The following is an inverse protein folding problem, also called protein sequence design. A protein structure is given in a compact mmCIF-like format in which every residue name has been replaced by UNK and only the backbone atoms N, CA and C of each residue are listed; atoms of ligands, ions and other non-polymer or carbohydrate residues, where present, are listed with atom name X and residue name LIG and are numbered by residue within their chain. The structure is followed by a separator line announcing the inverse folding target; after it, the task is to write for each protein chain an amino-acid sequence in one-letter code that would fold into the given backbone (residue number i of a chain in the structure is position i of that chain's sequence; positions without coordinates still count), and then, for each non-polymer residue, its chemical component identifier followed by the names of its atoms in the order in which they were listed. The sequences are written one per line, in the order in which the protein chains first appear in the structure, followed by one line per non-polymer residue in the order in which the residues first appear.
data_IF_092350891577
#
_entry.id   IF_092350891577
#
_cell.length_a   1.000
_cell.length_b   1.000
_cell.length_c   1.000
_cell.angle_alpha   90.00
_cell.angle_beta   90.00
_cell.angle_gamma   90.00
#
_symmetry.space_group_name_H-M   'P 1'
#
loop_
_entity.id
_entity.type
_entity.pdbx_description
1 polymer ?
#
# COMPACT_ATOMS: atom_id res chain seq x y z
N UNK A 1 22.39 -46.67 12.63
CA UNK A 1 22.65 -45.89 13.18
C UNK A 1 22.47 -44.28 11.91
N UNK A 2 23.79 -44.10 11.11
CA UNK A 2 24.63 -43.18 10.36
C UNK A 2 23.45 -42.67 9.43
N UNK A 3 23.22 -43.82 8.58
CA UNK A 3 22.52 -43.60 7.54
C UNK A 3 20.92 -43.02 7.58
N UNK A 4 20.45 -43.42 8.92
CA UNK A 4 18.89 -43.39 9.41
C UNK A 4 18.69 -41.90 9.84
N UNK A 5 19.99 -41.11 10.51
CA UNK A 5 20.48 -39.79 11.19
C UNK A 5 20.38 -38.70 9.77
N UNK A 6 21.09 -39.19 8.87
CA UNK A 6 21.27 -38.48 7.63
C UNK A 6 20.25 -37.90 6.73
N UNK A 7 19.04 -39.05 6.71
CA UNK A 7 17.72 -39.60 6.08
C UNK A 7 16.73 -38.41 7.06
N UNK A 8 17.18 -38.56 8.53
CA UNK A 8 15.96 -37.82 9.36
C UNK A 8 16.38 -36.61 9.58
N UNK A 9 17.36 -36.01 9.10
CA UNK A 9 18.05 -34.38 9.14
C UNK A 9 17.63 -34.14 7.68
N UNK A 10 17.73 -34.92 6.76
CA UNK A 10 17.62 -34.37 5.32
C UNK A 10 15.39 -33.79 4.84
N UNK A 11 14.74 -34.92 5.86
CA UNK A 11 13.53 -34.53 5.89
C UNK A 11 12.91 -33.52 6.68
N UNK A 12 14.05 -33.62 7.89
CA UNK A 12 13.83 -32.22 9.07
C UNK A 12 13.77 -30.74 8.06
N UNK A 13 14.90 -31.17 7.78
CA UNK A 13 15.09 -29.26 6.78
C UNK A 13 14.08 -29.60 5.94
N UNK A 14 14.26 -30.19 4.92
CA UNK A 14 13.17 -30.28 3.48
C UNK A 14 11.67 -29.86 4.47
N UNK A 15 10.84 -30.46 5.61
CA UNK A 15 9.85 -29.57 6.61
C UNK A 15 9.97 -28.34 6.32
N UNK A 16 11.42 -27.85 6.74
CA UNK A 16 11.58 -26.34 7.66
C UNK A 16 11.44 -25.36 6.45
N UNK A 17 12.20 -25.83 5.38
CA UNK A 17 12.37 -25.16 4.36
C UNK A 17 10.60 -24.71 4.06
N UNK A 18 9.87 -25.71 3.35
CA UNK A 18 8.29 -25.87 3.37
C UNK A 18 7.61 -25.08 4.13
N UNK A 19 7.88 -25.01 5.54
CA UNK A 19 7.34 -23.91 6.15
C UNK A 19 7.73 -22.52 6.06
N UNK A 20 8.74 -22.30 5.89
CA UNK A 20 9.42 -21.40 5.79
C UNK A 20 8.73 -20.45 4.53
N UNK A 21 9.12 -21.44 3.19
CA UNK A 21 8.08 -20.90 2.03
C UNK A 21 6.94 -20.21 2.79
N UNK A 22 5.86 -21.12 3.31
CA UNK A 22 4.34 -20.79 2.85
C UNK A 22 4.27 -19.38 4.09
N UNK A 23 5.30 -19.11 5.26
CA UNK A 23 5.35 -18.40 6.34
C UNK A 23 5.75 -17.04 4.78
N UNK A 24 6.85 -17.40 4.54
CA UNK A 24 7.09 -16.03 3.24
C UNK A 24 5.79 -15.57 2.39
N UNK A 25 5.13 -16.89 1.77
CA UNK A 25 3.89 -16.50 0.96
C UNK A 25 2.83 -15.65 1.58
N UNK A 26 2.85 -15.98 2.94
CA UNK A 26 1.59 -15.52 3.63
C UNK A 26 1.87 -14.15 4.26
N UNK A 27 3.11 -13.88 4.37
CA UNK A 27 3.84 -12.38 5.06
C UNK A 27 3.58 -11.60 3.51
N UNK A 28 3.80 -11.80 2.53
CA UNK A 28 3.62 -11.22 1.18
C UNK A 28 2.15 -11.00 0.66
N UNK A 29 1.38 -11.94 1.35
CA UNK A 29 -0.03 -11.55 1.03
C UNK A 29 -0.46 -10.35 2.34
N UNK A 30 -0.45 -10.47 2.73
CA UNK A 30 -0.29 -9.41 3.99
C UNK A 30 0.27 -8.29 3.85
N UNK A 31 1.72 -8.14 3.39
CA UNK A 31 3.02 -6.94 2.77
C UNK A 31 1.24 -6.20 1.50
N UNK A 32 0.92 -6.71 0.51
CA UNK A 32 -0.04 -6.64 -0.40
C UNK A 32 -1.44 -5.79 -0.09
N UNK A 33 -1.76 -6.44 0.89
CA UNK A 33 -3.40 -5.99 1.73
C UNK A 33 -2.77 -4.38 2.70
N UNK A 34 -1.94 -4.54 3.23
CA UNK A 34 -1.01 -3.56 4.35
C UNK A 34 -0.95 -2.44 2.93
N UNK A 35 -0.22 -2.49 1.80
CA UNK A 35 0.29 -1.49 0.97
C UNK A 35 -0.92 -1.23 0.57
N UNK A 36 -2.02 -1.62 0.14
CA UNK A 36 -3.35 -1.22 -0.62
C UNK A 36 -4.21 -0.44 0.70
N UNK A 37 -3.80 -0.55 2.20
CA UNK A 37 -4.18 0.11 2.87
C UNK A 37 -3.64 1.54 2.88
N UNK A 38 -2.33 1.20 2.83
CA UNK A 38 -1.53 2.58 3.04
C UNK A 38 -2.23 3.55 1.56
N UNK A 39 -2.54 3.13 0.52
CA UNK A 39 -2.97 3.50 -0.67
C UNK A 39 -3.92 4.41 -0.57
N UNK A 40 -5.00 3.96 0.51
CA UNK A 40 -6.45 4.22 0.35
C UNK A 40 -6.20 5.49 1.77
N UNK A 41 -5.42 5.17 2.56
CA UNK A 41 -5.01 6.16 3.83
C UNK A 41 -4.50 7.56 3.28
N UNK A 42 -3.58 7.42 1.88
CA UNK A 42 -2.80 8.89 1.56
C UNK A 42 -4.47 9.40 0.86
N UNK A 43 -5.00 8.60 0.21
CA UNK A 43 -6.53 9.25 -0.45
C UNK A 43 -7.06 9.71 -0.05
N UNK A 44 -6.90 9.59 1.34
CA UNK A 44 -7.75 10.15 2.67
C UNK A 44 -7.12 11.30 3.07
N UNK A 45 -6.33 11.12 2.88
CA UNK A 45 -5.14 12.83 3.88
C UNK A 45 -5.57 13.45 2.72
N UNK A 46 -5.30 13.44 1.41
CA UNK A 46 -5.13 14.40 0.60
C UNK A 46 -6.62 14.78 0.19
N UNK A 47 -7.75 14.39 0.63
CA UNK A 47 -9.14 14.59 0.62
C UNK A 47 -9.48 15.63 1.99
N UNK A 48 -8.81 15.47 2.85
CA UNK A 48 -8.59 16.05 4.08
C UNK A 48 -7.99 17.25 3.70
N UNK A 49 -6.81 17.18 2.69
CA UNK A 49 -6.40 18.62 2.81
C UNK A 49 -6.95 19.53 2.06
N UNK A 50 -7.46 18.77 1.00
CA UNK A 50 -8.56 19.76 -0.01
C UNK A 50 -9.71 20.32 0.71
N UNK A 51 -9.87 19.70 1.96
CA UNK A 51 -11.17 20.29 2.54
C UNK A 51 -10.71 21.65 3.16
N UNK A 52 -9.30 21.61 4.13
CA UNK A 52 -8.91 22.35 5.05
C UNK A 52 -8.82 23.73 4.19
N UNK A 53 -8.19 23.10 2.74
CA UNK A 53 -7.87 24.48 2.09
C UNK A 53 -9.44 25.38 0.82
N UNK A 54 -10.45 24.49 1.31
CA UNK A 54 -11.42 25.27 0.88
C UNK A 54 -12.12 25.94 1.68
N UNK A 55 -12.06 25.06 3.19
CA UNK A 55 -12.85 26.11 4.24
C UNK A 55 -11.79 27.99 4.75
N UNK A 56 -9.95 27.49 4.22
CA UNK A 56 -9.95 28.40 4.45
C UNK A 56 -10.34 30.06 3.19
N UNK A 57 -10.49 29.32 2.13
CA UNK A 57 -11.12 30.11 1.09
C UNK A 57 -12.34 30.70 1.19
N UNK A 58 -13.40 29.66 1.95
CA UNK A 58 -14.72 30.09 2.12
C UNK A 58 -14.71 30.58 3.79
N UNK A 59 -13.65 30.70 4.75
CA UNK A 59 -13.27 31.52 5.80
C UNK A 59 -13.30 33.31 5.24
N UNK A 60 -11.95 33.06 4.49
CA UNK A 60 -11.76 34.72 3.54
C UNK A 60 -12.80 35.62 2.76
N UNK A 61 -13.56 34.44 2.32
CA UNK A 61 -14.96 35.09 1.65
C UNK A 61 -16.06 35.80 2.52
N UNK A 62 -16.25 35.03 4.11
CA UNK A 62 -16.57 35.34 4.94
C UNK A 62 -16.24 36.61 5.42
N UNK A 63 -14.98 36.31 5.84
CA UNK A 63 -14.45 37.99 6.19
C UNK A 63 -14.50 39.27 5.37
N UNK A 64 -14.80 38.84 4.31
CA UNK A 64 -15.03 39.86 2.88
C UNK A 64 -16.63 40.86 3.64
N UNK A 65 -17.38 39.40 3.46
CA UNK A 65 -18.80 40.00 3.73
C UNK A 65 -19.06 40.77 5.10
N UNK A 66 -18.35 40.08 6.33
CA UNK A 66 -18.04 40.58 7.64
C UNK A 66 -17.83 42.05 7.74
N UNK A 67 -16.92 42.37 6.78
CA UNK A 67 -15.88 43.97 6.59
C UNK A 67 -17.44 44.33 5.56
N UNK A 68 -18.35 44.28 5.04
CA UNK A 68 -18.83 44.59 4.29
C UNK A 68 -20.29 45.20 5.32
N UNK A 69 -20.44 44.50 5.90
CA UNK A 69 -21.62 44.60 6.93
C UNK A 69 -20.75 45.47 7.86
N UNK A 70 -20.49 45.88 8.53
CA UNK A 70 -19.60 47.26 8.79
C UNK A 70 -19.70 48.19 8.64
N UNK A 71 -19.43 48.43 7.02
CA UNK A 71 -19.30 49.37 6.25
C UNK A 71 -20.92 49.86 5.58
N UNK A 72 -21.69 48.86 5.68
CA UNK A 72 -23.02 49.94 5.38
C UNK A 72 -24.08 50.83 6.45
N UNK A 73 -23.20 50.91 7.43
CA UNK A 73 -23.44 52.60 8.43
C UNK A 73 -23.25 53.66 7.98
N UNK A 74 -22.73 53.58 6.91
CA UNK A 74 -21.24 54.87 5.69
C UNK A 74 -21.25 55.31 4.81
N UNK A 75 -22.29 55.03 4.15
CA UNK A 75 -22.61 55.90 2.93
C UNK A 75 -23.50 55.30 1.34
N UNK A 76 -24.24 56.09 1.26
CA UNK A 76 -24.95 55.77 0.13
C UNK A 76 -24.56 55.39 -1.04
N UNK A 77 -23.34 54.80 -1.84
CA UNK A 77 -22.76 55.28 -3.10
C UNK A 77 -22.32 53.62 -3.60
N UNK A 78 -22.96 52.76 -3.17
CA UNK A 78 -22.29 51.61 -4.16
C UNK A 78 -23.33 50.88 -5.66
N UNK A 79 -24.49 51.18 -5.61
CA UNK A 79 -25.49 50.89 -6.84
C UNK A 79 -24.70 50.92 -7.76
N UNK A 80 -23.54 50.85 -8.39
CA UNK A 80 -23.23 50.48 -9.71
C UNK A 80 -21.66 49.84 -9.99
N UNK A 81 -21.67 48.43 -8.90
CA UNK A 81 -20.93 47.26 -9.31
C UNK A 81 -21.28 46.20 -9.85
N UNK A 82 -21.18 45.82 -11.52
CA UNK A 82 -21.66 44.48 -11.99
C UNK A 82 -21.31 42.80 -10.94
N UNK A 83 -22.37 42.45 -11.09
CA UNK A 83 -21.84 41.22 -10.17
C UNK A 83 -20.84 40.01 -10.75
N UNK A 84 -19.98 40.20 -9.80
CA UNK A 84 -19.29 38.96 -11.05
C UNK A 84 -19.77 37.61 -10.94
N UNK A 85 -19.36 37.42 -12.22
CA UNK A 85 -20.29 35.96 -12.62
C UNK A 85 -19.75 34.43 -11.79
N UNK A 86 -20.46 34.17 -11.51
CA UNK A 86 -21.09 32.38 -10.71
C UNK A 86 -19.70 31.86 -11.20
N UNK A 87 -18.64 31.69 -11.01
CA UNK A 87 -17.22 30.68 -11.31
C UNK A 87 -18.59 29.26 -11.27
N UNK A 88 -18.35 28.03 -12.17
CA UNK A 88 -19.70 27.05 -12.16
C UNK A 88 -18.10 25.94 -10.74
N UNK A 89 -19.17 25.22 -10.22
CA UNK A 89 -18.27 23.77 -9.14
C UNK A 89 -17.48 22.93 -9.93
N UNK A 90 -16.12 23.07 -9.46
CA UNK A 90 -15.04 22.40 -10.00
C UNK A 90 -15.45 20.79 -9.28
N UNK A 91 -15.78 20.04 -10.71
CA UNK A 91 -16.01 19.22 -10.30
C UNK A 91 -15.12 18.28 -9.88
N UNK A 92 -14.78 17.88 -8.62
CA UNK A 92 -14.09 16.59 -7.87
C UNK A 92 -13.64 15.52 -8.72
N UNK A 93 -13.37 16.09 -9.66
CA UNK A 93 -13.01 14.30 -10.52
C UNK A 93 -12.16 13.62 -8.99
N UNK A 94 -12.63 12.68 -9.05
CA UNK A 94 -12.09 11.64 -8.01
C UNK A 94 -10.96 10.56 -8.82
N UNK A 95 -9.93 11.34 -8.95
CA UNK A 95 -8.52 10.96 -9.03
C UNK A 95 -8.35 9.58 -8.40
N UNK A 96 -8.23 8.58 -8.48
CA UNK A 96 -8.53 7.02 -7.63
C UNK A 96 -7.02 7.61 -7.00
N UNK A 97 -6.75 7.50 -5.20
CA UNK A 97 -5.11 7.49 -4.90
C UNK A 97 -4.20 6.80 -5.42
N UNK A 98 -3.42 7.41 -6.24
CA UNK A 98 -2.41 7.14 -6.91
C UNK A 98 -1.33 6.83 -6.22
N UNK A 99 -1.18 5.19 -5.92
CA UNK A 99 0.21 4.87 -4.98
C UNK A 99 1.33 5.20 -6.08
N UNK A 100 3.04 5.45 -5.41
CA UNK A 100 3.69 5.58 -6.13
C UNK A 100 4.27 4.57 -7.02
N UNK A 101 5.01 5.07 -7.95
CA UNK A 101 5.23 3.76 -9.08
C UNK A 101 5.40 2.65 -8.36
N UNK A 102 6.58 2.75 -7.54
CA UNK A 102 7.28 1.49 -6.98
C UNK A 102 6.94 1.06 -6.15
N UNK A 103 5.54 1.05 -5.46
CA UNK A 103 4.52 0.53 -4.56
C UNK A 103 3.69 -0.46 -5.98
N UNK A 104 3.32 0.41 -6.87
CA UNK A 104 2.34 -0.28 -7.64
C UNK A 104 3.02 -1.08 -8.10
N UNK A 105 3.97 -1.31 -8.57
CA UNK A 105 4.98 -2.46 -9.26
C UNK A 105 4.86 -3.52 -8.11
N UNK A 106 5.40 -3.36 -7.48
CA UNK A 106 5.70 -4.01 -6.01
C UNK A 106 4.10 -5.10 -5.72
N UNK A 107 3.08 -4.06 -5.57
CA UNK A 107 2.34 -5.17 -5.41
C UNK A 107 1.70 -5.67 -6.74
N UNK A 108 1.88 -5.31 -7.68
CA UNK A 108 1.33 -5.97 -9.32
C UNK A 108 2.40 -7.22 -9.45
N UNK A 109 3.21 -6.98 -9.41
CA UNK A 109 4.48 -8.54 -9.30
C UNK A 109 4.30 -9.55 -8.33
N UNK A 110 3.42 -9.10 -7.27
CA UNK A 110 3.44 -9.90 -6.65
C UNK A 110 2.08 -10.78 -6.27
N UNK A 111 0.82 -9.86 -6.82
CA UNK A 111 -0.41 -10.60 -7.02
C UNK A 111 -0.39 -11.73 -8.23
N UNK A 112 0.76 -11.05 -9.07
CA UNK A 112 0.65 -12.10 -10.55
C UNK A 112 1.24 -13.49 -9.94
N UNK A 113 2.07 -13.25 -9.23
CA UNK A 113 2.79 -14.61 -8.36
C UNK A 113 1.90 -15.58 -7.60
N UNK A 114 1.31 -14.53 -6.71
CA UNK A 114 0.04 -15.17 -5.93
C UNK A 114 -0.59 -15.98 -6.35
N UNK A 115 -1.03 -15.46 -7.79
CA UNK A 115 -2.28 -16.48 -8.67
C UNK A 115 -1.51 -17.48 -9.08
N UNK A 116 -0.05 -17.65 -9.37
CA UNK A 116 0.38 -18.71 -9.83
C UNK A 116 0.68 -19.93 -8.72
N UNK A 117 1.21 -19.88 -7.50
CA UNK A 117 0.95 -20.30 -5.96
C UNK A 117 -0.83 -20.51 -5.77
N UNK A 118 -1.42 -19.98 -5.81
CA UNK A 118 -2.68 -20.47 -5.94
C UNK A 118 -3.09 -21.36 -5.91
N UNK A 119 -2.94 -21.89 -7.70
CA UNK A 119 -2.87 -22.95 -8.65
C UNK A 119 -2.24 -24.19 -7.92
N UNK A 120 -1.30 -23.88 -7.84
CA UNK A 120 0.16 -25.14 -7.69
C UNK A 120 -0.12 -25.81 -6.29
N UNK A 121 -0.51 -24.87 -4.99
CA UNK A 121 -0.49 -25.21 -3.63
C UNK A 121 -1.99 -26.21 -3.04
N UNK A 122 -1.67 -27.35 -2.22
CA UNK A 122 -2.33 -28.30 -2.15
C UNK A 122 -3.15 -27.69 -1.02
N UNK A 123 -2.66 -27.26 0.11
CA UNK A 123 -3.57 -26.35 0.75
C UNK A 123 -4.86 -25.15 0.74
N UNK A 124 -5.11 -24.85 -0.47
CA UNK A 124 -5.41 -24.08 -0.50
C UNK A 124 -6.48 -24.43 -1.96
N UNK A 125 -6.49 -25.79 -2.49
CA UNK A 125 -6.90 -26.28 -3.29
C UNK A 125 -8.35 -26.64 -2.62
N UNK A 126 -9.64 -26.29 -2.45
CA UNK A 126 -10.67 -26.67 -2.40
C UNK A 126 -11.12 -28.23 -2.87
N UNK A 127 -11.19 -29.38 -1.70
CA UNK A 127 -11.53 -30.52 -2.33
C UNK A 127 -11.97 -30.85 -3.62
N UNK A 128 -11.19 -31.50 -4.18
CA UNK A 128 -11.28 -32.85 -5.32
C UNK A 128 -9.94 -32.75 -6.43
N UNK A 129 -9.39 -33.46 -6.01
CA UNK A 129 -8.89 -35.05 -6.81
C UNK A 129 -7.34 -35.30 -6.60
N UNK A 130 -7.14 -36.94 -6.33
CA UNK A 130 -6.34 -37.68 -6.05
C UNK A 130 -5.32 -37.65 -6.83
N UNK A 131 -3.89 -37.85 -6.52
CA UNK A 131 -2.78 -38.47 -7.03
C UNK A 131 -2.42 -37.94 -8.43
N UNK A 132 -1.52 -36.93 -9.17
CA UNK A 132 -0.61 -37.23 -9.83
C UNK A 132 0.34 -36.21 -9.43
N UNK A 133 1.59 -37.02 -9.99
CA UNK A 133 3.21 -36.64 -9.95
C UNK A 133 3.27 -36.19 -11.28
N UNK A 134 3.67 -34.69 -11.83
CA UNK A 134 4.04 -34.56 -12.93
C UNK A 134 5.67 -34.70 -13.27
N UNK A 135 6.06 -35.77 -13.65
CA UNK A 135 7.51 -35.87 -13.96
C UNK A 135 7.58 -34.60 -15.13
N UNK A 136 8.83 -33.98 -14.69
CA UNK A 136 9.13 -33.07 -15.73
C UNK A 136 10.48 -33.02 -15.67
N UNK A 137 11.21 -33.85 -17.25
CA UNK A 137 12.31 -34.16 -17.32
C UNK A 137 13.08 -32.69 -17.78
N UNK A 138 13.91 -32.58 -16.95
CA UNK A 138 14.97 -31.41 -16.76
C UNK A 138 16.38 -32.21 -16.87
N UNK A 139 17.04 -31.26 -17.88
CA UNK A 139 18.95 -32.13 -17.93
C UNK A 139 19.41 -32.53 -17.30
N UNK A 140 20.27 -32.96 -17.03
CA UNK A 140 21.53 -33.76 -16.37
C UNK A 140 22.27 -32.49 -16.31
N UNK A 141 22.05 -31.78 -15.33
CA UNK A 141 24.04 -31.18 -14.63
C UNK A 141 24.02 -32.34 -13.60
N UNK A 142 25.23 -32.36 -14.08
CA UNK A 142 26.32 -33.40 -12.77
C UNK A 142 25.70 -33.84 -11.83
N UNK A 143 25.84 -35.02 -12.11
CA UNK A 143 25.47 -36.33 -11.45
C UNK A 143 26.45 -36.15 -9.78
N UNK A 144 27.74 -35.05 -9.61
CA UNK A 144 28.13 -35.22 -8.89
C UNK A 144 27.95 -34.22 -7.31
N UNK A 145 26.86 -32.90 -7.96
CA UNK A 145 26.40 -32.50 -6.75
C UNK A 145 25.29 -33.08 -5.61
N UNK A 146 24.65 -33.75 -5.97
CA UNK A 146 23.75 -34.79 -5.37
C UNK A 146 24.34 -36.31 -4.29
N UNK A 147 23.63 -36.48 -3.40
CA UNK A 147 24.05 -38.09 -3.09
C UNK A 147 23.28 -38.96 -4.01
N UNK A 148 24.22 -39.54 -4.10
CA UNK A 148 23.70 -40.99 -4.85
C UNK A 148 22.31 -41.85 -3.93
N UNK A 149 22.07 -41.59 -3.03
CA UNK A 149 20.99 -42.39 -2.59
C UNK A 149 19.74 -41.36 -3.01
N UNK A 150 19.32 -42.20 -3.84
CA UNK A 150 17.68 -41.50 -4.70
C UNK A 150 17.01 -40.92 -3.37
N UNK A 151 16.98 -41.42 -2.52
CA UNK A 151 16.26 -40.42 -1.54
C UNK A 151 16.81 -39.36 -0.77
N UNK A 152 17.84 -39.43 -0.89
CA UNK A 152 18.35 -38.19 -0.38
C UNK A 152 18.38 -37.38 -1.42
N UNK A 153 18.93 -37.46 -2.47
CA UNK A 153 18.63 -36.80 -3.52
C UNK A 153 17.54 -36.08 -3.81
N UNK A 154 16.35 -36.33 -3.73
CA UNK A 154 14.93 -35.93 -3.81
C UNK A 154 14.33 -35.25 -2.54
N UNK A 155 15.36 -35.31 -1.62
CA UNK A 155 15.22 -34.29 -0.25
C UNK A 155 16.04 -33.27 -0.89
N UNK A 156 16.92 -33.28 -1.37
CA UNK A 156 17.67 -32.26 -1.51
C UNK A 156 17.71 -31.86 -2.72
N UNK A 157 17.41 -31.94 -3.24
CA UNK A 157 16.44 -31.32 -4.43
C UNK A 157 15.16 -30.39 -4.44
N UNK A 158 14.42 -30.96 -3.76
CA UNK A 158 13.09 -30.44 -3.21
C UNK A 158 13.88 -28.70 -1.93
N UNK A 159 14.75 -28.89 -0.94
CA UNK A 159 15.56 -28.43 -0.70
C UNK A 159 15.80 -26.92 -1.14
N UNK A 160 16.69 -27.61 -2.08
CA UNK A 160 16.84 -26.51 -3.27
C UNK A 160 16.27 -25.78 -3.74
N UNK A 161 15.28 -26.40 -4.73
CA UNK A 161 13.71 -25.70 -4.97
C UNK A 161 12.82 -24.42 -4.32
N UNK A 162 12.96 -25.11 -2.40
CA UNK A 162 12.39 -24.38 -1.17
C UNK A 162 12.88 -23.27 -1.77
N UNK A 163 14.40 -23.55 -1.62
CA UNK A 163 15.39 -22.18 -1.39
C UNK A 163 15.56 -21.27 -2.55
N UNK A 164 15.50 -21.65 -3.51
CA UNK A 164 15.18 -20.74 -4.68
C UNK A 164 14.25 -20.34 -5.03
N UNK A 165 12.77 -20.32 -4.53
CA UNK A 165 11.62 -20.39 -4.55
C UNK A 165 11.75 -19.13 -3.28
N UNK A 166 12.19 -19.62 -2.13
CA UNK A 166 12.48 -18.35 -0.68
C UNK A 166 13.30 -17.14 -1.57
N UNK A 167 14.29 -17.57 -2.19
CA UNK A 167 15.14 -16.51 -2.67
C UNK A 167 14.55 -15.04 -3.62
N UNK A 168 13.73 -15.93 -4.57
CA UNK A 168 12.90 -14.55 -5.15
C UNK A 168 11.63 -14.13 -4.17
N UNK A 169 10.68 -15.07 -3.33
CA UNK A 169 9.72 -14.51 -3.09
C UNK A 169 10.40 -13.34 -1.73
N UNK A 170 11.43 -13.30 -0.71
CA UNK A 170 12.17 -12.65 -0.12
C UNK A 170 12.30 -11.19 -0.89
N UNK A 171 13.01 -11.46 -2.10
CA UNK A 171 13.14 -10.23 -3.30
C UNK A 171 11.90 -9.35 -3.30
N UNK A 172 10.68 -9.94 -3.63
CA UNK A 172 9.37 -9.29 -3.68
C UNK A 172 9.00 -8.76 -2.47
N UNK A 173 9.04 -9.36 -0.88
CA UNK A 173 8.76 -8.90 0.08
C UNK A 173 9.66 -7.36 0.24
N UNK A 174 10.98 -7.52 0.15
CA UNK A 174 11.86 -6.49 -0.03
C UNK A 174 11.22 -5.27 -0.48
N UNK A 175 11.09 -5.54 -1.91
CA UNK A 175 10.48 -4.67 -2.62
C UNK A 175 8.99 -4.11 -2.21
N UNK A 176 8.08 -5.14 -2.14
CA UNK A 176 7.22 -4.41 -0.66
C UNK A 176 7.43 -3.20 -0.01
N UNK A 177 8.51 -4.47 0.88
CA UNK A 177 8.44 -3.27 2.15
C UNK A 177 9.63 -1.93 1.52
N UNK A 178 10.24 -1.60 0.85
CA UNK A 178 10.37 -0.45 0.34
C UNK A 178 9.51 1.04 0.02
N UNK A 179 8.69 -0.26 -1.11
CA UNK A 179 7.46 0.68 -1.59
C UNK A 179 6.75 1.38 -0.54
N UNK A 180 6.51 0.53 0.63
CA UNK A 180 5.71 0.94 1.96
C UNK A 180 6.39 1.91 2.35
N UNK A 181 7.56 1.89 2.68
CA UNK A 181 8.88 2.88 3.33
C UNK A 181 8.51 4.15 2.36
N UNK A 182 8.64 4.09 1.43
CA UNK A 182 8.53 5.50 -0.02
C UNK A 182 7.16 5.92 0.33
N UNK A 183 5.91 5.21 0.75
CA UNK A 183 4.42 5.90 0.76
C UNK A 183 4.39 6.06 2.16
N UNK A 184 5.10 5.48 3.07
CA UNK A 184 5.16 6.23 4.44
C UNK A 184 5.53 7.65 4.22
N UNK A 185 6.80 8.21 4.02
CA UNK A 185 7.43 9.18 3.95
C UNK A 185 6.44 10.58 3.13
N UNK A 186 5.97 9.80 2.24
CA UNK A 186 4.95 10.80 0.89
C UNK A 186 3.43 11.31 2.32
N UNK A 187 3.44 10.28 2.61
CA UNK A 187 1.94 10.43 3.93
C UNK A 187 2.17 11.20 5.24
N UNK A 188 3.61 11.34 5.58
CA UNK A 188 4.16 12.30 6.55
C UNK A 188 4.66 13.58 6.22
N UNK A 189 5.22 14.21 4.65
CA UNK A 189 4.89 15.19 4.19
C UNK A 189 3.30 15.53 4.08
N UNK A 190 2.28 14.96 3.82
CA UNK A 190 0.90 15.55 3.82
C UNK A 190 0.58 15.91 5.00
N UNK A 191 0.73 15.19 5.96
CA UNK A 191 0.39 15.27 7.68
C UNK A 191 1.02 16.41 7.81
N UNK A 192 2.16 16.55 7.79
CA UNK A 192 3.12 17.75 7.98
C UNK A 192 2.28 19.18 7.56
N UNK A 193 2.41 19.56 6.22
CA UNK A 193 1.06 19.97 5.21
C UNK A 193 0.01 20.56 6.10
N UNK A 194 -0.72 20.08 6.29
CA UNK A 194 -2.45 19.24 6.49
C UNK A 194 -2.48 20.20 8.41
N UNK A 195 -1.38 19.56 8.99
CA UNK A 195 -1.32 20.10 10.54
C UNK A 195 -0.92 21.63 10.31
N UNK A 196 -0.16 22.20 9.80
CA UNK A 196 0.27 23.60 9.47
C UNK A 196 -1.02 24.20 9.05
N UNK A 197 -1.79 23.79 7.74
CA UNK A 197 -2.86 24.21 6.80
C UNK A 197 -4.13 24.46 8.57
N UNK A 198 -4.31 23.27 9.17
CA UNK A 198 -5.35 23.09 10.39
C UNK A 198 -5.02 24.11 11.46
N UNK A 199 -3.98 23.90 11.79
CA UNK A 199 -3.60 25.16 13.05
C UNK A 199 -3.71 26.73 12.37
N UNK A 200 -3.51 27.17 11.23
CA UNK A 200 -3.58 28.69 10.79
C UNK A 200 -5.46 28.68 10.17
N UNK A 201 -5.91 27.57 10.35
CA UNK A 201 -7.36 27.60 9.97
C UNK A 201 -8.15 28.00 10.95
N UNK A 202 -8.11 27.21 12.21
CA UNK A 202 -8.05 27.04 13.51
C UNK A 202 -8.36 28.87 14.17
N UNK A 203 -7.04 29.33 13.78
CA UNK A 203 -6.45 31.13 14.59
C UNK A 203 -7.30 31.92 13.73
N UNK A 204 -7.53 31.73 12.25
CA UNK A 204 -8.61 32.48 11.07
C UNK A 204 -10.34 32.77 11.83
N UNK A 205 -10.49 30.62 12.15
CA UNK A 205 -11.88 30.71 12.86
C UNK A 205 -11.97 31.57 13.86
N UNK A 206 -11.39 31.43 14.85
CA UNK A 206 -11.26 32.28 15.86
C UNK A 206 -11.15 34.33 15.86
N UNK A 207 -10.37 34.27 15.27
CA UNK A 207 -10.48 35.79 14.79
C UNK A 207 -11.64 36.04 14.22
N UNK A 208 -12.61 34.98 13.24
CA UNK A 208 -13.52 35.74 12.49
C UNK A 208 -14.42 35.62 13.35
N UNK A 209 -14.54 34.60 14.32
CA UNK A 209 -15.78 34.26 15.31
C UNK A 209 -15.68 35.95 16.37
N UNK A 210 -14.83 36.20 16.25
CA UNK A 210 -14.66 37.14 17.18
C UNK A 210 -15.26 38.38 16.87
N UNK A 211 -14.59 38.36 15.26
CA UNK A 211 -15.61 39.73 14.36
C UNK A 211 -16.81 39.77 14.21
N UNK A 212 -17.53 38.60 14.25
CA UNK A 212 -18.67 38.36 14.04
C UNK A 212 -19.61 38.50 15.29
N UNK A 213 -18.60 38.09 16.48
CA UNK A 213 -19.52 38.98 17.72
C UNK A 213 -19.17 40.44 17.86
N UNK A 214 -18.63 41.21 17.17
CA UNK A 214 -18.35 42.87 17.29
C UNK A 214 -19.26 43.38 16.14
N UNK A 215 -20.16 42.55 15.19
CA UNK A 215 -20.98 43.43 14.38
C UNK A 215 -22.47 43.39 15.35
#
# INVERSE_FOLDING_TARGET
ALRQEVLRRAEATASSTGRSLSLMYESERIGVASSEELIRQRGALERTEKMVDKMEQDLKASQKHISSIKSVFGGLVNYFRAKPAETPPQQNGTLAPQPNSRLKEAISSSKDQEAQYQASHPNLRRLHDSDSVPGGASSAVSTEAYPKNPHLRAYHQKIDSNLDELSVGLGRLKDIALGMQTEIEEQDDILDRLTTKVDKLDVNIKSTEKKVRQL
#
